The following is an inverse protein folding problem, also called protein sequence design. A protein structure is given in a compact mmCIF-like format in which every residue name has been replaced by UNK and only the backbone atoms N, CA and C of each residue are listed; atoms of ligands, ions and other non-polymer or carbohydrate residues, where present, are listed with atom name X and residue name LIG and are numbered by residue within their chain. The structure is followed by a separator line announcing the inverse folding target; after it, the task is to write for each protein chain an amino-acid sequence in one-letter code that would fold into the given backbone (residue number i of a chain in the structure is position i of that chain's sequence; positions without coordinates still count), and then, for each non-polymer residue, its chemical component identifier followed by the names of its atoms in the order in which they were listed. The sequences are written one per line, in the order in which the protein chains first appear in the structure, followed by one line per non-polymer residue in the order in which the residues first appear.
data_IF_244357084005
#
_entry.id   IF_244357084005
#
_cell.length_a   1.000
_cell.length_b   1.000
_cell.length_c   1.000
_cell.angle_alpha   90.00
_cell.angle_beta   90.00
_cell.angle_gamma   90.00
#
_symmetry.space_group_name_H-M   'P 1'
#
loop_
_entity.id
_entity.type
_entity.pdbx_description
1 polymer ?
#
# COMPACT_ATOMS: atom_id res chain seq x y z
N UNK A 1 -33.47 -23.38 14.29
CA UNK A 1 -32.88 -22.31 14.04
C UNK A 1 -32.28 -22.09 12.97
N UNK A 2 -32.35 -21.61 11.94
CA UNK A 2 -30.87 -21.30 10.37
C UNK A 2 -30.39 -20.47 10.71
N UNK A 3 -28.99 -20.35 10.07
CA UNK A 3 -28.10 -19.43 9.85
C UNK A 3 -28.78 -18.22 9.68
N UNK A 4 -27.85 -17.12 9.55
CA UNK A 4 -28.39 -15.84 8.79
C UNK A 4 -27.91 -15.72 7.18
N UNK A 5 -28.07 -15.58 6.05
CA UNK A 5 -27.84 -15.27 5.04
C UNK A 5 -26.60 -14.10 5.00
N UNK A 6 -25.62 -14.33 4.12
CA UNK A 6 -24.80 -13.04 3.99
C UNK A 6 -25.22 -12.12 2.76
N UNK A 7 -25.57 -10.85 3.28
CA UNK A 7 -25.95 -9.67 2.44
C UNK A 7 -25.70 -9.58 0.88
N UNK A 8 -27.04 -9.96 0.08
CA UNK A 8 -26.67 -9.56 -1.14
C UNK A 8 -26.89 -8.06 -1.17
N UNK A 9 -26.08 -7.42 -2.24
CA UNK A 9 -25.39 -5.81 -2.21
C UNK A 9 -24.70 -6.15 -3.68
N UNK A 10 -25.61 -6.38 -4.82
CA UNK A 10 -24.88 -5.77 -6.24
C UNK A 10 -26.73 -5.99 -6.88
N UNK A 11 -26.41 -5.11 -8.23
CA UNK A 11 -27.50 -4.31 -8.66
C UNK A 11 -28.84 -3.80 -8.87
N UNK A 12 -28.34 -2.16 -9.22
CA UNK A 12 -29.59 -1.33 -10.30
C UNK A 12 -28.93 -0.06 -9.67
N UNK A 13 -28.77 0.31 -11.41
CA UNK A 13 -28.23 1.60 -12.25
C UNK A 13 -27.78 1.39 -13.30
N UNK A 14 -28.46 0.87 -14.00
CA UNK A 14 -28.52 1.47 -15.96
C UNK A 14 -29.53 1.82 -16.37
N UNK A 15 -29.88 2.87 -16.40
CA UNK A 15 -30.78 3.61 -17.52
C UNK A 15 -30.74 4.75 -17.50
N UNK A 16 -30.79 4.75 -18.98
CA UNK A 16 -30.44 6.50 -20.01
C UNK A 16 -31.56 6.96 -19.95
N UNK A 17 -31.37 8.39 -19.78
CA UNK A 17 -31.14 9.36 -20.23
C UNK A 17 -33.25 10.06 -20.80
N UNK A 18 -33.43 11.23 -20.86
CA UNK A 18 -32.68 12.39 -20.50
C UNK A 18 -33.96 13.73 -20.36
N UNK A 19 -33.40 14.89 -20.16
CA UNK A 19 -34.16 16.02 -20.36
C UNK A 19 -35.05 16.76 -19.77
N UNK A 20 -34.44 18.67 -19.22
CA UNK A 20 -35.24 19.55 -19.12
C UNK A 20 -35.58 19.51 -17.69
N UNK A 21 -34.20 21.10 -17.45
CA UNK A 21 -35.10 22.27 -17.28
C UNK A 21 -33.72 23.52 -16.42
N UNK A 22 -33.58 24.61 -17.03
CA UNK A 22 -33.38 25.26 -16.87
C UNK A 22 -33.66 26.26 -15.67
N UNK A 23 -32.41 26.48 -14.22
CA UNK A 23 -33.10 27.82 -13.58
C UNK A 23 -31.77 28.42 -12.93
N UNK A 24 -31.26 29.50 -13.13
CA UNK A 24 -30.76 30.53 -12.85
C UNK A 24 -31.21 31.09 -12.04
N UNK A 25 -30.03 31.11 -10.71
CA UNK A 25 -30.54 32.30 -9.27
C UNK A 25 -29.24 32.84 -9.18
N UNK A 26 -29.60 34.52 -9.37
CA UNK A 26 -28.16 35.35 -8.76
C UNK A 26 -28.71 35.26 -7.14
N UNK A 27 -27.39 36.34 -6.87
CA UNK A 27 -27.46 37.76 -5.90
C UNK A 27 -26.62 36.83 -4.62
N UNK A 28 -26.03 37.08 -3.57
CA UNK A 28 -25.33 38.20 -3.41
C UNK A 28 -24.61 38.54 -2.19
N UNK A 29 -23.52 38.41 -2.67
CA UNK A 29 -22.78 39.45 -1.23
C UNK A 29 -22.71 40.47 -0.47
N UNK A 30 -23.02 40.84 0.33
CA UNK A 30 -22.55 42.35 1.02
C UNK A 30 -20.66 42.04 2.05
N UNK A 31 -19.73 43.00 1.32
CA UNK A 31 -18.73 43.25 2.23
C UNK A 31 -18.61 44.18 3.56
N UNK A 32 -17.96 44.11 3.87
CA UNK A 32 -17.53 45.62 4.62
C UNK A 32 -17.62 45.00 6.44
N UNK A 33 -16.79 45.91 7.24
CA UNK A 33 -15.51 46.43 7.49
C UNK A 33 -14.51 46.22 8.32
N UNK A 34 -13.20 46.11 8.13
CA UNK A 34 -12.40 46.68 9.18
C UNK A 34 -12.60 47.78 9.91
N UNK A 35 -11.49 48.06 11.26
CA UNK A 35 -11.17 49.18 11.45
C UNK A 35 -9.66 48.83 12.16
N UNK A 36 -9.31 50.03 12.07
CA UNK A 36 -7.53 50.04 11.70
C UNK A 36 -6.94 50.14 13.39
N UNK A 37 -5.07 50.35 13.11
CA UNK A 37 -4.77 51.03 14.28
C UNK A 37 -4.63 51.48 15.60
N UNK A 38 -4.21 50.83 16.72
CA UNK A 38 -3.68 51.50 17.69
C UNK A 38 -1.81 51.00 18.07
N UNK A 39 -1.20 52.29 17.20
CA UNK A 39 -0.07 51.92 18.04
C UNK A 39 0.24 52.51 19.02
N UNK A 40 1.06 51.79 20.06
CA UNK A 40 1.85 53.00 21.29
C UNK A 40 2.66 52.18 21.67
N UNK A 41 3.94 53.12 22.00
CA UNK A 41 5.28 53.25 21.92
C UNK A 41 5.44 52.67 23.72
N UNK A 42 6.64 52.18 23.59
CA UNK A 42 7.99 51.44 24.26
C UNK A 42 8.06 52.79 25.38
N UNK A 43 8.51 52.22 26.60
CA UNK A 43 9.85 53.30 27.08
C UNK A 43 10.80 52.20 27.26
N UNK A 44 12.04 52.60 27.29
CA UNK A 44 13.64 51.83 27.48
C UNK A 44 14.06 51.65 29.09
N UNK A 45 15.42 51.27 29.24
CA UNK A 45 16.13 51.25 29.99
C UNK A 45 16.05 50.95 31.42
N UNK A 46 17.03 49.82 32.20
CA UNK A 46 17.75 50.36 32.78
C UNK A 46 19.13 49.32 32.83
N UNK A 47 20.08 50.20 33.06
CA UNK A 47 21.27 49.41 33.09
C UNK A 47 22.26 48.56 34.07
N UNK A 48 22.42 48.09 33.72
CA UNK A 48 24.65 47.43 34.28
C UNK A 48 24.71 47.02 35.12
N UNK A 49 25.85 45.49 35.29
CA UNK A 49 26.56 45.73 36.63
C UNK A 49 27.20 44.60 35.57
N UNK A 50 29.16 45.20 35.43
CA UNK A 50 29.73 44.71 34.59
C UNK A 50 30.85 44.21 34.96
N UNK A 51 32.24 42.87 34.86
CA UNK A 51 33.69 43.07 35.20
C UNK A 51 34.02 41.89 36.65
N UNK A 52 35.13 41.38 36.42
CA UNK A 52 36.00 41.65 35.49
C UNK A 52 36.52 39.65 34.72
N UNK A 53 37.10 40.01 33.64
CA UNK A 53 38.43 39.17 33.25
C UNK A 53 39.59 39.06 33.52
N UNK A 54 39.73 37.69 33.65
CA UNK A 54 41.18 37.43 34.03
C UNK A 54 42.04 36.13 32.68
N UNK A 55 43.08 36.57 32.18
CA UNK A 55 44.18 36.39 31.36
C UNK A 55 44.83 35.15 32.35
N UNK A 56 45.16 33.97 31.41
CA UNK A 56 45.77 33.78 30.02
C UNK A 56 47.10 33.16 30.18
N UNK A 57 47.02 32.19 29.60
CA UNK A 57 48.56 31.29 29.13
C UNK A 57 49.13 30.13 30.16
N UNK A 58 49.44 28.94 30.01
CA UNK A 58 50.19 28.55 28.75
C UNK A 58 49.59 27.25 28.34
N UNK A 59 49.58 26.79 27.21
CA UNK A 59 49.63 25.90 26.40
C UNK A 59 50.98 24.92 26.38
N UNK A 60 51.30 23.66 26.72
CA UNK A 60 52.04 22.89 26.68
C UNK A 60 51.60 21.65 25.83
N UNK A 61 52.30 21.50 24.89
CA UNK A 61 52.47 20.29 24.10
C UNK A 61 52.19 19.01 24.21
N UNK A 62 51.30 17.95 23.44
CA UNK A 62 51.58 17.03 23.81
C UNK A 62 51.66 16.26 22.28
N UNK A 63 53.00 15.80 22.11
CA UNK A 63 53.09 15.14 20.78
C UNK A 63 52.17 13.67 20.47
N UNK A 64 51.95 13.71 19.41
CA UNK A 64 51.14 12.71 18.96
C UNK A 64 51.72 11.45 18.83
N UNK A 65 50.96 10.33 19.02
CA UNK A 65 50.90 8.96 18.75
C UNK A 65 49.39 8.81 17.67
N UNK A 66 49.88 9.17 16.56
CA UNK A 66 48.60 8.81 15.54
C UNK A 66 49.61 7.68 14.68
N UNK A 67 49.04 6.33 15.72
CA UNK A 67 49.40 5.29 14.20
C UNK A 67 48.34 4.28 15.02
N UNK A 68 47.53 3.59 13.90
CA UNK A 68 46.45 2.02 13.70
C UNK A 68 45.29 2.60 14.63
N UNK A 69 44.19 2.49 13.74
CA UNK A 69 43.28 1.98 13.75
C UNK A 69 41.77 2.57 13.59
N UNK A 70 42.43 2.52 12.07
CA UNK A 70 40.98 2.72 10.80
C UNK A 70 40.99 1.00 10.37
N UNK A 71 40.13 0.14 11.21
CA UNK A 71 39.81 -1.18 10.59
C UNK A 71 38.33 -0.73 9.98
N UNK A 72 38.76 -0.20 8.46
CA UNK A 72 37.45 -0.48 7.90
C UNK A 72 36.27 -1.32 7.94
N UNK A 73 35.46 -1.13 8.43
CA UNK A 73 34.33 -2.46 8.55
C UNK A 73 33.38 -2.25 7.60
N UNK A 74 34.34 -2.74 6.48
CA UNK A 74 33.68 -2.94 5.86
C UNK A 74 32.58 -4.70 6.33
N UNK A 75 31.36 -4.06 5.72
CA UNK A 75 30.55 -5.04 5.85
C UNK A 75 30.41 -5.45 4.92
N UNK A 76 31.10 -6.65 4.57
CA UNK A 76 31.38 -7.76 3.52
C UNK A 76 29.57 -7.94 4.21
N UNK A 77 28.65 -7.23 2.39
CA UNK A 77 27.48 -7.94 2.67
C UNK A 77 27.89 -9.65 2.34
N UNK A 78 26.95 -10.61 2.84
CA UNK A 78 27.06 -11.98 2.65
C UNK A 78 26.36 -12.31 1.99
N UNK A 79 26.70 -12.36 0.50
CA UNK A 79 25.89 -12.73 -0.31
C UNK A 79 25.52 -14.48 -0.17
N UNK A 80 24.54 -15.02 0.46
CA UNK A 80 24.88 -15.73 0.41
C UNK A 80 24.97 -16.84 -0.28
N UNK A 81 26.42 -18.08 -0.66
CA UNK A 81 26.31 -18.54 -1.96
C UNK A 81 25.07 -19.36 -2.55
N UNK A 82 24.74 -18.22 -3.72
CA UNK A 82 23.84 -19.55 -4.71
C UNK A 82 24.43 -20.52 -4.97
N UNK A 83 24.59 -21.56 -4.07
CA UNK A 83 24.81 -22.68 -4.22
C UNK A 83 23.69 -23.52 -5.15
N UNK A 84 23.89 -24.12 -5.71
CA UNK A 84 23.05 -25.06 -7.06
C UNK A 84 21.82 -24.80 -7.44
N UNK A 85 21.67 -23.58 -8.75
CA UNK A 85 20.61 -23.24 -8.66
C UNK A 85 20.58 -23.47 -10.40
N UNK A 86 19.59 -24.01 -10.66
CA UNK A 86 19.10 -24.27 -12.03
C UNK A 86 18.71 -22.57 -11.80
N UNK A 87 19.59 -21.78 -12.92
CA UNK A 87 18.92 -20.70 -13.34
C UNK A 87 17.10 -20.55 -13.01
N UNK A 88 16.45 -19.54 -12.60
CA UNK A 88 14.76 -19.44 -12.84
C UNK A 88 14.68 -19.53 -13.90
N UNK A 89 13.54 -19.93 -14.31
CA UNK A 89 13.25 -19.47 -15.66
C UNK A 89 12.65 -18.40 -16.20
N UNK A 90 13.09 -18.25 -17.72
CA UNK A 90 12.87 -16.30 -18.13
C UNK A 90 11.16 -16.24 -18.03
N UNK A 91 10.45 -17.30 -18.08
CA UNK A 91 8.79 -16.58 -17.18
C UNK A 91 8.96 -16.47 -15.80
N UNK A 92 9.46 -17.21 -15.13
CA UNK A 92 9.73 -16.53 -13.48
C UNK A 92 10.25 -15.41 -13.38
N UNK A 93 11.45 -14.88 -14.18
CA UNK A 93 11.61 -13.96 -14.22
C UNK A 93 10.97 -12.66 -14.62
N UNK A 94 9.71 -12.81 -15.82
CA UNK A 94 9.01 -11.46 -16.08
C UNK A 94 7.87 -11.68 -15.40
N UNK A 95 7.38 -12.59 -14.93
CA UNK A 95 6.36 -12.13 -13.81
C UNK A 95 6.68 -11.72 -12.63
N UNK A 96 7.89 -12.18 -11.94
CA UNK A 96 8.49 -11.73 -10.71
C UNK A 96 8.93 -10.49 -10.88
N UNK A 97 9.16 -9.68 -12.06
CA UNK A 97 9.12 -8.59 -11.97
C UNK A 97 8.09 -7.82 -12.36
N UNK A 98 6.96 -8.03 -12.89
CA UNK A 98 5.89 -7.72 -13.07
C UNK A 98 5.23 -7.20 -12.00
N UNK A 99 5.40 -8.14 -10.51
CA UNK A 99 5.30 -8.53 -9.05
C UNK A 99 5.83 -6.94 -8.37
N UNK A 100 7.18 -7.04 -8.99
CA UNK A 100 7.71 -5.67 -8.17
C UNK A 100 7.30 -4.45 -8.71
N UNK A 101 7.16 -4.64 -10.16
CA UNK A 101 6.68 -3.46 -11.01
C UNK A 101 5.36 -2.63 -10.15
N UNK A 102 4.61 -3.94 -9.85
CA UNK A 102 3.15 -3.26 -9.50
C UNK A 102 3.25 -2.81 -7.85
N UNK A 103 4.32 -3.46 -7.18
CA UNK A 103 4.30 -2.78 -6.19
C UNK A 103 5.08 -1.18 -6.05
N UNK A 104 5.97 -0.75 -6.88
CA UNK A 104 6.51 0.28 -7.71
C UNK A 104 5.12 1.51 -8.33
N UNK A 105 4.71 0.51 -8.81
CA UNK A 105 3.20 1.19 -9.13
C UNK A 105 1.86 1.95 -7.94
N UNK A 106 2.05 1.12 -7.07
CA UNK A 106 1.01 1.58 -5.99
C UNK A 106 2.17 2.35 -5.01
N UNK A 107 3.21 2.27 -5.27
CA UNK A 107 4.25 3.43 -4.22
C UNK A 107 4.17 4.52 -4.82
N UNK A 108 4.51 4.59 -6.67
CA UNK A 108 4.48 6.27 -6.80
C UNK A 108 2.80 6.81 -7.21
N UNK A 109 1.90 6.00 -7.10
CA UNK A 109 0.56 6.54 -6.84
C UNK A 109 0.09 7.44 -5.81
N UNK A 110 0.23 8.99 -6.59
CA UNK A 110 -0.06 10.00 -5.32
C UNK A 110 -0.59 11.30 -6.50
N UNK A 111 -1.63 11.74 -5.49
CA UNK A 111 -2.06 11.26 -3.92
C UNK A 111 -2.61 10.24 -3.60
N UNK A 112 -2.72 9.64 -2.80
CA UNK A 112 -3.00 8.16 -1.96
C UNK A 112 -3.67 8.18 -0.49
N UNK A 113 -5.10 8.62 -0.07
CA UNK A 113 -5.13 8.62 1.39
C UNK A 113 -4.45 8.02 2.23
N UNK A 114 -3.85 8.49 3.12
CA UNK A 114 -3.14 8.38 4.18
C UNK A 114 -2.05 7.06 4.00
N UNK A 115 -1.64 7.12 2.74
CA UNK A 115 -0.47 5.86 2.64
C UNK A 115 0.23 6.51 2.43
N UNK A 116 1.75 5.91 2.26
CA UNK A 116 3.10 6.25 1.85
C UNK A 116 3.16 6.71 0.64
N UNK A 117 3.55 7.66 0.26
CA UNK A 117 3.77 8.18 -0.96
C UNK A 117 5.30 8.56 -1.76
N UNK A 118 6.04 8.87 -2.82
CA UNK A 118 7.10 9.08 -2.81
C UNK A 118 7.30 10.93 -2.36
N UNK A 119 6.44 11.29 -1.89
CA UNK A 119 6.57 12.60 -1.26
C UNK A 119 6.32 12.69 -0.07
N UNK A 120 5.71 12.31 0.25
CA UNK A 120 4.88 12.06 1.96
C UNK A 120 5.14 10.38 3.13
N UNK A 121 4.82 10.53 4.18
CA UNK A 121 5.34 9.13 4.57
C UNK A 121 3.30 8.76 5.09
N UNK A 122 2.43 9.72 4.10
CA UNK A 122 1.07 9.84 4.62
C UNK A 122 0.72 9.49 6.02
N UNK A 123 0.12 8.82 6.80
CA UNK A 123 -0.65 8.66 8.17
C UNK A 123 0.66 7.74 9.30
N UNK A 124 2.00 7.58 8.57
CA UNK A 124 2.80 6.64 9.13
C UNK A 124 3.65 7.63 9.63
N UNK A 125 4.62 7.37 11.07
CA UNK A 125 5.31 7.25 11.59
C UNK A 125 7.09 6.89 11.74
N UNK A 126 6.48 5.54 11.31
CA UNK A 126 7.65 4.14 11.36
C UNK A 126 8.06 4.10 10.11
N UNK A 127 7.52 4.36 8.47
CA UNK A 127 7.68 4.11 7.35
C UNK A 127 8.08 5.74 6.43
N UNK A 128 9.04 5.40 5.62
CA UNK A 128 8.88 6.72 4.63
C UNK A 128 9.33 5.82 3.10
N UNK A 129 9.28 6.68 1.75
CA UNK A 129 9.64 5.99 0.58
C UNK A 129 10.71 5.32 0.41
N UNK A 130 11.66 5.42 1.18
CA UNK A 130 13.06 4.89 1.10
C UNK A 130 12.90 3.65 1.81
N UNK A 131 12.67 3.59 2.60
CA UNK A 131 12.11 2.17 3.62
C UNK A 131 11.49 1.24 2.76
N UNK A 132 10.32 1.63 1.83
CA UNK A 132 9.68 1.19 1.12
C UNK A 132 10.49 0.13 0.30
N UNK A 133 11.00 1.40 -0.44
CA UNK A 133 12.22 0.63 -1.52
C UNK A 133 13.00 -0.23 -1.36
N UNK A 134 13.82 0.19 0.31
CA UNK A 134 14.60 -0.84 0.75
C UNK A 134 13.37 -2.28 0.97
N UNK A 135 12.50 -2.32 1.20
CA UNK A 135 11.57 -3.69 1.70
C UNK A 135 11.43 -4.09 -0.12
N UNK A 136 11.22 -3.43 -0.97
CA UNK A 136 11.23 -3.69 -2.71
C UNK A 136 12.23 -4.46 -3.08
N UNK A 137 13.34 -3.89 -3.11
CA UNK A 137 14.72 -4.61 -3.06
C UNK A 137 14.76 -5.93 -2.27
N UNK A 138 14.71 -5.66 -1.25
CA UNK A 138 14.66 -6.89 -0.36
C UNK A 138 14.07 -8.36 -0.93
N UNK A 139 12.78 -8.20 -1.42
CA UNK A 139 11.83 -8.66 -1.83
C UNK A 139 11.77 -8.98 -3.85
N UNK A 140 12.39 -8.60 -3.83
CA UNK A 140 12.67 -8.95 -5.84
C UNK A 140 13.18 -10.17 -5.80
N UNK A 141 13.94 -10.80 -5.64
CA UNK A 141 14.65 -12.80 -5.31
C UNK A 141 12.93 -13.34 -5.07
N UNK A 142 12.32 -12.89 -3.95
CA UNK A 142 11.52 -13.59 -3.85
C UNK A 142 10.57 -13.99 -4.53
N UNK A 143 9.55 -12.81 -5.30
CA UNK A 143 8.90 -13.19 -6.87
C UNK A 143 9.26 -13.75 -7.44
N UNK A 144 10.81 -13.89 -7.82
CA UNK A 144 11.00 -14.53 -8.58
C UNK A 144 10.98 -16.14 -8.32
N UNK A 145 11.28 -16.55 -7.18
CA UNK A 145 11.40 -17.86 -6.14
C UNK A 145 10.35 -18.56 -6.34
N UNK A 146 8.93 -17.76 -5.48
CA UNK A 146 7.21 -17.86 -5.88
C UNK A 146 6.78 -18.04 -7.50
N UNK A 147 7.48 -17.83 -8.60
CA UNK A 147 6.80 -17.76 -9.51
C UNK A 147 7.50 -19.36 -10.06
N UNK A 148 8.63 -19.20 -9.79
CA UNK A 148 9.30 -20.57 -10.19
C UNK A 148 8.83 -21.54 -9.45
N UNK A 149 8.74 -21.42 -8.12
CA UNK A 149 7.97 -22.44 -7.57
C UNK A 149 6.14 -22.64 -7.94
N UNK A 150 5.61 -21.99 -9.01
CA UNK A 150 4.63 -22.10 -9.24
C UNK A 150 4.55 -23.02 -10.82
N UNK A 151 5.73 -22.34 -11.74
CA UNK A 151 6.25 -23.21 -12.32
C UNK A 151 5.94 -25.16 -12.16
N UNK A 152 7.05 -24.73 -11.14
CA UNK A 152 7.60 -26.48 -10.70
C UNK A 152 5.81 -27.24 -9.85
N UNK A 153 5.32 -26.82 -10.58
CA UNK A 153 3.75 -27.30 -9.43
C UNK A 153 4.11 -27.53 -7.92
N UNK A 154 5.02 -26.77 -7.17
CA UNK A 154 5.45 -27.08 -5.99
C UNK A 154 4.28 -26.97 -4.79
N UNK A 155 4.50 -27.87 -3.74
CA UNK A 155 3.14 -28.32 -2.74
C UNK A 155 3.35 -26.99 -2.08
N UNK A 156 2.15 -26.69 -1.22
CA UNK A 156 1.68 -24.95 -0.60
C UNK A 156 3.17 -25.21 0.76
N UNK A 157 3.50 -26.28 1.02
CA UNK A 157 4.61 -26.02 1.86
C UNK A 157 5.60 -25.40 1.54
N UNK A 158 6.09 -25.30 0.49
CA UNK A 158 6.70 -24.89 -0.36
C UNK A 158 6.98 -23.44 -0.57
N UNK A 159 5.89 -22.58 -1.27
CA UNK A 159 5.24 -21.60 -1.23
C UNK A 159 5.43 -20.57 0.25
N UNK A 160 4.81 -21.41 1.63
CA UNK A 160 4.73 -20.56 2.42
C UNK A 160 6.20 -20.54 3.19
N UNK A 161 7.33 -21.61 2.99
CA UNK A 161 8.42 -21.27 3.83
C UNK A 161 9.16 -20.21 2.79
N UNK A 162 8.72 -19.95 1.37
CA UNK A 162 9.36 -18.50 0.27
C UNK A 162 8.63 -17.39 0.73
N UNK A 163 7.31 -17.79 1.57
CA UNK A 163 6.78 -15.94 2.35
C UNK A 163 7.19 -16.08 3.20
N UNK A 164 7.31 -17.00 3.81
CA UNK A 164 8.07 -16.92 5.91
C UNK A 164 9.68 -16.26 5.30
N UNK A 165 10.31 -16.58 4.31
CA UNK A 165 11.60 -15.94 4.20
C UNK A 165 11.83 -14.92 3.64
N UNK A 166 11.03 -14.43 2.99
CA UNK A 166 10.22 -13.17 2.31
C UNK A 166 9.53 -12.08 3.34
N UNK A 167 9.36 -12.41 4.49
CA UNK A 167 8.88 -11.47 5.36
C UNK A 167 9.89 -11.47 6.11
N UNK A 168 10.98 -12.55 6.57
CA UNK A 168 12.26 -12.25 7.61
C UNK A 168 12.85 -10.95 6.68
N UNK A 169 13.29 -10.96 5.32
CA UNK A 169 14.11 -10.61 4.40
C UNK A 169 13.48 -8.85 4.26
N UNK A 170 12.06 -8.87 4.24
CA UNK A 170 11.56 -7.38 4.45
C UNK A 170 12.16 -7.15 5.70
N UNK A 171 11.80 -7.50 7.30
CA UNK A 171 11.69 -7.08 8.35
C UNK A 171 13.59 -6.83 8.73
N UNK A 172 14.12 -7.44 8.16
CA UNK A 172 15.62 -7.31 8.26
C UNK A 172 15.62 -6.03 7.63
N UNK A 173 15.42 -5.50 6.77
CA UNK A 173 15.63 -4.63 5.55
C UNK A 173 14.90 -3.28 6.24
N UNK A 174 14.00 -3.25 7.02
CA UNK A 174 12.87 -2.49 7.21
C UNK A 174 13.09 -2.25 9.02
N UNK A 175 14.08 -3.25 9.34
CA UNK A 175 14.47 -3.03 11.28
C UNK A 175 13.36 -3.03 11.92
N UNK A 176 12.44 -3.84 11.31
CA UNK A 176 10.89 -4.79 11.64
C UNK A 176 9.63 -4.16 11.52
N UNK A 177 9.68 -3.04 10.38
CA UNK A 177 8.74 -2.25 10.40
C UNK A 177 8.09 -3.25 9.23
N UNK A 178 6.86 -2.95 9.37
CA UNK A 178 5.93 -3.69 8.36
C UNK A 178 5.22 -2.83 7.51
N UNK A 179 6.01 -3.10 5.94
CA UNK A 179 5.61 -2.85 5.14
C UNK A 179 5.11 -3.05 3.83
N UNK A 180 5.36 -4.37 3.83
CA UNK A 180 4.66 -5.50 2.62
C UNK A 180 3.88 -6.46 3.45
N UNK A 181 4.00 -7.09 4.53
CA UNK A 181 3.34 -8.42 4.88
C UNK A 181 2.10 -8.88 4.47
N UNK A 182 1.40 -8.37 3.98
CA UNK A 182 -0.07 -8.21 3.37
C UNK A 182 0.23 -8.60 1.76
N UNK A 183 1.06 -7.96 1.10
CA UNK A 183 1.69 -7.99 -0.16
C UNK A 183 2.44 -9.39 -0.71
N UNK A 184 3.31 -9.84 0.08
CA UNK A 184 4.19 -10.84 -0.20
C UNK A 184 3.00 -11.86 -0.13
N UNK A 185 1.87 -12.10 0.83
CA UNK A 185 1.32 -12.82 0.80
C UNK A 185 0.13 -13.04 -0.41
N UNK A 186 -0.34 -12.04 -0.56
CA UNK A 186 -1.74 -12.23 -1.82
C UNK A 186 -0.87 -12.05 -3.33
N UNK A 187 0.30 -11.20 -3.33
CA UNK A 187 0.92 -11.11 -4.69
C UNK A 187 2.19 -12.28 -4.85
N UNK A 188 2.18 -12.53 -3.77
CA UNK A 188 3.30 -14.28 -3.69
C UNK A 188 2.21 -15.20 -4.30
N UNK A 189 1.11 -15.01 -3.95
CA UNK A 189 0.03 -16.10 -4.15
C UNK A 189 -0.21 -15.94 -5.55
N UNK A 190 -0.55 -15.13 -6.35
CA UNK A 190 -1.29 -14.67 -7.37
C UNK A 190 -0.11 -14.73 -8.32
N UNK A 191 1.39 -14.31 -8.07
CA UNK A 191 2.18 -14.96 -9.01
C UNK A 191 2.50 -16.16 -9.23
N UNK A 192 2.91 -17.11 -8.11
CA UNK A 192 2.63 -18.28 -8.37
C UNK A 192 1.72 -18.83 -8.87
N UNK A 193 0.39 -18.84 -8.70
CA UNK A 193 -0.51 -18.74 -9.64
C UNK A 193 -0.45 -18.75 -11.20
N UNK A 194 -0.07 -17.66 -11.16
CA UNK A 194 0.04 -17.27 -12.57
C UNK A 194 0.67 -17.91 -13.25
N UNK A 195 2.13 -18.49 -13.16
CA UNK A 195 3.29 -18.74 -13.24
C UNK A 195 3.23 -20.38 -13.46
N UNK A 196 2.10 -21.17 -12.72
CA UNK A 196 1.36 -22.34 -12.72
C UNK A 196 0.61 -22.49 -14.38
N UNK A 197 -0.47 -21.23 -14.14
CA UNK A 197 -0.95 -21.19 -15.54
C UNK A 197 -0.47 -21.55 -16.67
N UNK A 198 0.48 -19.82 -16.91
CA UNK A 198 1.46 -19.98 -18.01
C UNK A 198 2.15 -21.09 -18.26
N UNK A 199 2.75 -21.99 -17.36
CA UNK A 199 3.34 -23.10 -17.29
C UNK A 199 2.85 -24.21 -18.37
N UNK A 200 1.54 -24.32 -17.88
CA UNK A 200 0.30 -25.18 -18.36
C UNK A 200 0.21 -25.01 -19.83
N UNK A 201 0.42 -23.57 -20.58
CA UNK A 201 -0.55 -23.53 -21.26
C UNK A 201 -0.10 -22.53 -21.83
N UNK A 202 0.37 -22.83 -23.82
CA UNK A 202 0.81 -21.61 -24.17
C UNK A 202 -0.42 -19.92 -24.60
N UNK A 203 -1.56 -20.09 -23.54
CA UNK A 203 -2.33 -19.01 -23.97
C UNK A 203 -2.11 -18.16 -22.40
N UNK A 204 -2.00 -16.89 -22.60
CA UNK A 204 -1.85 -16.26 -21.43
C UNK A 204 -3.21 -16.64 -20.38
N UNK A 205 -2.62 -16.82 -19.07
CA UNK A 205 -4.27 -16.84 -18.23
C UNK A 205 -4.80 -15.54 -17.76
N UNK A 206 -5.66 -15.54 -17.92
CA UNK A 206 -6.50 -14.44 -17.77
C UNK A 206 -6.58 -14.19 -16.37
N UNK A 207 -6.68 -12.88 -16.04
CA UNK A 207 -6.62 -12.50 -14.11
C UNK A 207 -8.13 -13.30 -13.48
N UNK A 208 -9.13 -13.13 -14.09
CA UNK A 208 -10.07 -14.22 -13.28
C UNK A 208 -9.76 -15.53 -13.01
N UNK A 209 -8.86 -16.49 -14.21
CA UNK A 209 -8.13 -18.02 -14.26
C UNK A 209 -7.23 -17.76 -13.14
N UNK A 210 -6.54 -16.92 -13.11
CA UNK A 210 -5.37 -16.77 -11.85
C UNK A 210 -6.23 -16.74 -10.79
N UNK A 211 -6.98 -15.74 -10.19
CA UNK A 211 -7.65 -15.62 -9.36
C UNK A 211 -8.54 -16.99 -8.53
N UNK A 212 -9.15 -16.98 -9.84
CA UNK A 212 -9.50 -18.55 -9.07
C UNK A 212 -9.12 -19.70 -9.02
N UNK A 213 -7.59 -19.67 -9.33
CA UNK A 213 -7.04 -20.77 -9.52
C UNK A 213 -6.44 -21.14 -8.17
N UNK A 214 -5.95 -20.24 -7.40
CA UNK A 214 -5.69 -19.69 -5.93
C UNK A 214 -6.25 -20.88 -4.92
N UNK A 215 -7.09 -21.54 -5.38
CA UNK A 215 -8.28 -21.79 -4.63
C UNK A 215 -7.59 -23.70 -4.84
N UNK A 216 -6.81 -24.02 -5.53
CA UNK A 216 -6.12 -25.22 -5.78
C UNK A 216 -5.29 -25.26 -3.88
N UNK A 217 -4.78 -24.58 -3.48
CA UNK A 217 -4.19 -24.04 -1.98
C UNK A 217 -5.07 -23.74 -0.92
N UNK A 218 -6.88 -23.66 -1.27
CA UNK A 218 -7.88 -23.52 -0.42
C UNK A 218 -7.53 -24.27 1.10
N UNK A 219 -7.40 -25.47 0.90
CA UNK A 219 -7.26 -26.51 2.60
C UNK A 219 -6.23 -26.02 3.38
N UNK A 220 -5.41 -25.45 2.52
CA UNK A 220 -3.93 -25.58 3.23
C UNK A 220 -4.04 -24.24 3.80
N UNK A 221 -4.17 -23.08 2.68
CA UNK A 221 -4.75 -21.78 3.19
C UNK A 221 -5.29 -21.56 4.82
N UNK A 222 -6.53 -22.64 4.88
CA UNK A 222 -7.59 -22.48 6.05
C UNK A 222 -7.18 -22.84 7.36
N UNK A 223 -6.25 -24.16 6.83
CA UNK A 223 -5.71 -25.31 8.15
C UNK A 223 -3.91 -24.36 8.62
N UNK A 224 -3.33 -23.68 7.58
CA UNK A 224 -2.22 -23.19 8.35
C UNK A 224 -2.21 -22.35 9.82
N UNK A 225 -1.18 -22.54 10.41
CA UNK A 225 -0.81 -21.91 11.69
C UNK A 225 -1.46 -20.46 11.66
N UNK A 226 -1.96 -19.88 12.57
CA UNK A 226 -1.79 -18.27 12.95
C UNK A 226 -1.28 -18.02 13.79
N UNK A 227 -0.43 -16.77 13.16
CA UNK A 227 0.53 -15.88 14.42
C UNK A 227 -0.74 -15.11 14.66
N UNK A 228 -1.31 -15.34 16.15
CA UNK A 228 -2.37 -14.75 17.00
C UNK A 228 -1.92 -13.20 17.56
N UNK A 229 -0.55 -13.09 17.59
CA UNK A 229 0.30 -11.89 17.68
C UNK A 229 -0.08 -10.89 16.58
N UNK A 230 -0.34 -10.76 15.43
CA UNK A 230 -0.09 -10.19 13.99
C UNK A 230 -1.26 -9.57 14.54
N UNK A 231 -1.57 -7.83 14.07
CA UNK A 231 -2.07 -6.93 13.99
C UNK A 231 -3.70 -7.46 13.61
N UNK A 232 -3.26 -8.04 12.43
CA UNK A 232 -4.63 -8.48 10.91
C UNK A 232 -4.80 -9.20 11.61
N UNK A 233 -4.49 -10.35 12.67
CA UNK A 233 -5.54 -11.67 13.38
C UNK A 233 -6.31 -11.02 14.35
N UNK A 234 -5.58 -10.58 15.16
CA UNK A 234 -6.72 -9.80 16.07
C UNK A 234 -7.77 -8.91 15.89
N UNK A 235 -7.96 -8.08 15.29
CA UNK A 235 -8.40 -7.15 13.86
C UNK A 235 -9.56 -8.37 13.86
N UNK A 236 -9.28 -9.06 12.81
CA UNK A 236 -10.07 -10.24 12.30
C UNK A 236 -10.90 -11.13 12.88
N UNK A 237 -10.25 -11.48 14.29
CA UNK A 237 -10.94 -12.13 15.49
C UNK A 237 -11.68 -10.65 16.08
N UNK A 238 -11.20 -9.37 16.21
CA UNK A 238 -12.14 -8.75 17.35
C UNK A 238 -13.52 -8.23 15.98
N UNK A 239 -13.29 -7.98 14.98
CA UNK A 239 -14.24 -7.42 14.13
C UNK A 239 -15.22 -8.41 13.23
N UNK A 240 -15.03 -9.73 13.66
CA UNK A 240 -15.60 -10.92 12.78
C UNK A 240 -15.22 -10.87 11.22
N UNK A 241 -14.63 -9.82 10.59
CA UNK A 241 -14.77 -9.88 9.13
C UNK A 241 -13.64 -10.55 8.83
N UNK A 242 -13.37 -10.92 6.88
CA UNK A 242 -12.84 -11.71 6.64
C UNK A 242 -11.46 -11.38 6.59
N UNK A 243 -10.24 -11.94 6.39
CA UNK A 243 -9.06 -11.97 6.02
C UNK A 243 -8.52 -12.12 4.60
N UNK A 244 -7.06 -11.87 4.80
CA UNK A 244 -6.85 -11.90 3.21
C UNK A 244 -6.44 -13.20 2.97
N UNK A 245 -6.28 -14.47 4.01
CA UNK A 245 -6.44 -15.83 3.56
C UNK A 245 -7.63 -16.51 3.35
N UNK A 246 -8.90 -15.67 3.98
CA UNK A 246 -10.53 -15.75 3.51
C UNK A 246 -10.52 -15.43 2.02
N UNK A 247 -10.38 -14.06 1.73
CA UNK A 247 -9.95 -13.79 0.00
C UNK A 247 -9.17 -14.87 -0.95
N UNK A 248 -8.09 -15.15 -0.29
CA UNK A 248 -7.44 -16.29 -0.89
C UNK A 248 -8.05 -17.23 -1.71
N UNK A 249 -8.63 -17.86 -0.04
CA UNK A 249 -9.34 -19.05 -0.03
C UNK A 249 -10.93 -19.30 -1.16
N UNK A 250 -11.32 -18.36 -1.31
CA UNK A 250 -12.08 -18.01 -1.95
C UNK A 250 -11.97 -17.22 -3.49
N UNK A 251 -11.01 -17.38 -4.03
CA UNK A 251 -10.05 -17.39 -5.04
C UNK A 251 -10.27 -15.34 -5.49
N UNK A 252 -9.83 -14.74 -4.54
CA UNK A 252 -10.37 -13.29 -4.32
C UNK A 252 -11.40 -12.39 -5.12
N UNK A 253 -12.66 -12.51 -4.70
CA UNK A 253 -13.81 -12.35 -5.22
C UNK A 253 -13.62 -10.61 -5.64
N UNK A 254 -13.05 -9.89 -4.45
CA UNK A 254 -12.79 -8.39 -4.41
C UNK A 254 -11.75 -8.05 -5.72
N UNK A 255 -10.90 -9.05 -5.85
CA UNK A 255 -10.04 -8.52 -7.31
C UNK A 255 -10.50 -9.15 -7.96
N UNK A 256 -11.63 -10.27 -8.72
CA UNK A 256 -12.33 -10.33 -9.94
C UNK A 256 -13.12 -9.20 -9.95
N UNK A 257 -14.18 -9.56 -8.91
CA UNK A 257 -15.57 -8.57 -9.31
C UNK A 257 -15.40 -6.84 -8.94
N UNK A 258 -14.36 -6.61 -8.29
CA UNK A 258 -14.48 -5.32 -8.05
C UNK A 258 -13.15 -4.20 -8.83
N UNK A 259 -12.38 -4.45 -8.13
CA UNK A 259 -10.78 -3.99 -8.20
C UNK A 259 -10.03 -4.15 -9.94
N UNK A 260 -10.77 -5.25 -10.91
CA UNK A 260 -10.02 -5.39 -12.04
C UNK A 260 -11.05 -4.85 -12.78
N UNK A 261 -12.05 -4.60 -12.50
CA UNK A 261 -13.27 -4.22 -13.43
C UNK A 261 -12.95 -2.99 -13.74
N UNK A 262 -12.98 -2.20 -12.27
CA UNK A 262 -12.80 -0.68 -12.15
C UNK A 262 -11.75 -0.24 -12.71
N UNK A 263 -10.31 -0.90 -12.59
CA UNK A 263 -9.13 -0.67 -13.35
C UNK A 263 -9.22 -0.13 -14.64
N UNK A 264 -9.98 -1.60 -15.22
CA UNK A 264 -10.01 -1.29 -16.98
C UNK A 264 -11.03 -0.76 -17.27
N UNK A 265 -12.15 -0.14 -16.37
CA UNK A 265 -12.95 0.78 -17.03
C UNK A 265 -12.49 1.77 -16.94
N UNK A 266 -11.87 2.24 -15.81
CA UNK A 266 -10.36 4.10 -15.88
C UNK A 266 -9.78 3.69 -17.31
N UNK A 267 -9.07 3.04 -17.23
CA UNK A 267 -8.02 3.14 -18.80
C UNK A 267 -8.87 3.08 -19.71
N UNK A 268 -9.85 2.06 -20.04
CA UNK A 268 -10.98 1.59 -21.39
C UNK A 268 -11.18 3.25 -21.39
N UNK A 269 -11.76 4.37 -20.40
CA UNK A 269 -12.49 5.38 -20.68
C UNK A 269 -11.26 6.81 -20.81
N UNK A 270 -10.05 6.52 -21.40
CA UNK A 270 -8.94 6.94 -21.86
C UNK A 270 -7.96 7.92 -20.06
N UNK A 271 -8.47 7.21 -18.95
CA UNK A 271 -7.88 7.31 -17.89
C UNK A 271 -6.67 7.33 -17.62
N UNK A 272 -5.85 8.32 -16.96
CA UNK A 272 -3.88 7.87 -17.07
C UNK A 272 -4.17 6.65 -16.23
N UNK A 273 -2.99 5.82 -16.22
CA UNK A 273 -2.62 5.25 -15.34
C UNK A 273 -2.81 5.82 -13.88
N UNK A 274 -1.92 6.67 -12.90
CA UNK A 274 -2.45 7.00 -11.95
C UNK A 274 -3.77 7.23 -11.84
N UNK A 275 -5.05 7.81 -12.80
CA UNK A 275 -5.94 7.68 -12.48
C UNK A 275 -6.78 6.52 -12.28
N UNK A 276 -6.79 5.55 -13.09
CA UNK A 276 -7.13 4.20 -13.21
C UNK A 276 -6.64 3.54 -11.39
N UNK A 277 -5.56 4.07 -11.02
CA UNK A 277 -4.87 3.34 -9.50
C UNK A 277 -5.46 4.18 -9.14
N UNK A 278 -5.64 5.44 -8.53
CA UNK A 278 -6.27 5.69 -7.97
C UNK A 278 -7.91 5.81 -7.49
N UNK A 279 -8.63 5.71 -8.58
CA UNK A 279 -9.87 5.17 -8.81
C UNK A 279 -10.23 3.85 -8.11
N UNK A 280 -9.63 3.12 -8.47
CA UNK A 280 -9.52 1.78 -8.23
C UNK A 280 -9.24 1.47 -6.46
N UNK A 281 -8.17 2.67 -5.64
CA UNK A 281 -8.13 2.22 -4.46
C UNK A 281 -8.67 2.85 -3.91
N UNK A 282 -9.68 3.88 -4.10
CA UNK A 282 -10.81 4.51 -3.53
C UNK A 282 -12.00 3.48 -3.97
N UNK A 283 -12.07 3.08 -4.74
CA UNK A 283 -12.87 1.77 -4.94
C UNK A 283 -12.99 0.24 -4.31
N UNK A 284 -11.85 0.21 -3.68
CA UNK A 284 -11.53 -0.83 -2.14
C UNK A 284 -11.82 0.02 -1.23
N UNK A 285 -11.39 0.79 -1.14
CA UNK A 285 -11.68 1.55 0.52
C UNK A 285 -13.02 1.84 0.98
N UNK A 286 -13.63 1.57 -0.19
CA UNK A 286 -15.37 2.04 -0.29
C UNK A 286 -16.20 0.63 0.23
N UNK A 287 -15.55 -0.75 0.03
CA UNK A 287 -16.35 -1.89 -0.11
C UNK A 287 -15.16 -2.74 0.81
N UNK A 288 -13.81 -2.58 1.05
CA UNK A 288 -13.48 -3.59 2.25
C UNK A 288 -13.54 -3.34 3.43
N UNK A 289 -13.59 -3.79 3.94
CA UNK A 289 -13.41 -3.99 5.46
C UNK A 289 -11.71 -4.28 5.67
N UNK A 290 -10.71 -3.13 5.63
CA UNK A 290 -9.65 -2.76 5.69
C UNK A 290 -9.11 -3.01 7.35
N UNK A 291 -8.25 -3.96 7.82
CA UNK A 291 -8.19 -4.75 8.73
C UNK A 291 -6.58 -3.67 9.68
N UNK A 292 -6.09 -3.15 8.74
CA UNK A 292 -5.14 -1.80 8.90
C UNK A 292 -5.57 -0.54 9.28
N UNK A 293 -7.13 0.24 8.81
CA UNK A 293 -8.28 0.79 9.15
C UNK A 293 -8.40 0.75 10.71
N UNK A 294 -9.14 -0.69 10.70
CA UNK A 294 -9.78 -0.95 11.92
C UNK A 294 -8.55 -1.14 13.29
N UNK A 295 -7.71 -1.20 12.83
CA UNK A 295 -6.29 -1.25 14.08
C UNK A 295 -6.68 0.07 14.28
N UNK A 296 -5.76 1.01 13.12
CA UNK A 296 -5.79 2.53 13.56
C UNK A 296 -7.09 3.55 14.31
N UNK A 297 -7.94 3.02 13.95
CA UNK A 297 -8.87 3.93 13.79
C UNK A 297 -10.86 2.88 14.27
N UNK A 298 -10.39 2.35 14.20
CA UNK A 298 -11.50 1.14 14.95
C UNK A 298 -12.85 1.56 13.73
N UNK A 299 -13.43 0.68 13.97
CA UNK A 299 -15.43 1.05 13.46
C UNK A 299 -15.14 2.19 13.17
N UNK A 300 -15.32 3.19 13.80
CA UNK A 300 -15.43 5.22 13.13
C UNK A 300 -14.54 5.17 12.47
N UNK A 301 -13.12 5.02 12.47
CA UNK A 301 -11.85 4.95 11.05
C UNK A 301 -12.26 4.36 10.27
N UNK A 302 -12.77 3.05 9.96
CA UNK A 302 -12.85 2.46 9.06
C UNK A 302 -14.40 3.19 8.32
N UNK A 303 -15.63 3.81 9.08
CA UNK A 303 -16.70 4.14 8.44
C UNK A 303 -16.47 5.35 7.97
N UNK A 304 -15.39 6.14 8.40
CA UNK A 304 -15.04 7.86 7.93
C UNK A 304 -14.24 7.20 6.32
N UNK A 305 -13.53 6.33 6.40
CA UNK A 305 -12.38 6.06 4.90
C UNK A 305 -13.66 6.11 4.53
N UNK A 306 -15.10 4.55 4.64
CA UNK A 306 -15.75 4.36 3.41
C UNK A 306 -16.74 5.43 3.20
N UNK A 307 -16.92 6.46 4.14
CA UNK A 307 -17.83 7.17 3.36
C UNK A 307 -17.14 8.33 2.49
N UNK A 308 -15.75 8.58 2.85
CA UNK A 308 -15.08 9.67 2.08
C UNK A 308 -15.20 9.15 0.61
N UNK A 309 -14.44 7.62 0.44
CA UNK A 309 -14.42 7.38 -0.72
C UNK A 309 -15.66 7.23 -1.78
N UNK A 310 -16.60 6.61 -0.98
CA UNK A 310 -18.44 6.70 -1.33
C UNK A 310 -18.71 7.86 -1.79
N UNK A 311 -18.47 9.11 -1.50
CA UNK A 311 -18.62 10.20 -1.67
C UNK A 311 -17.92 10.51 -2.61
N UNK A 312 -16.42 10.46 -2.89
CA UNK A 312 -15.68 10.62 -3.96
C UNK A 312 -15.83 10.10 -5.21
N UNK A 313 -16.55 8.99 -5.47
CA UNK A 313 -17.19 8.00 -6.15
C UNK A 313 -17.94 8.50 -6.79
N UNK A 314 -18.97 9.01 -5.78
CA UNK A 314 -20.70 9.43 -6.52
C UNK A 314 -20.15 10.64 -6.86
N UNK A 315 -19.58 11.41 -6.32
CA UNK A 315 -19.01 13.10 -7.45
C UNK A 315 -18.38 12.66 -8.93
N UNK A 316 -18.15 11.53 -9.16
CA UNK A 316 -17.46 10.55 -10.24
C UNK A 316 -16.17 10.91 -10.52
N UNK A 317 -15.68 11.09 -9.10
CA UNK A 317 -14.20 9.88 -9.02
C UNK A 317 -12.88 10.99 -9.79
N UNK A 318 -12.20 9.58 -10.19
CA UNK A 318 -11.18 10.63 -11.23
C UNK A 318 -11.90 11.22 -12.62
N UNK A 319 -12.59 11.16 -13.14
CA UNK A 319 -13.20 11.77 -14.23
C UNK A 319 -13.71 12.89 -13.63
N UNK A 320 -13.44 13.51 -12.64
CA UNK A 320 -13.57 14.93 -12.47
C UNK A 320 -11.95 15.84 -12.67
N UNK A 321 -12.22 16.99 -13.42
CA UNK A 321 -10.94 18.06 -13.92
C UNK A 321 -9.77 18.04 -12.39
N UNK A 322 -10.85 18.04 -11.09
CA UNK A 322 -10.06 18.61 -10.40
C UNK A 322 -10.17 17.18 -8.90
N UNK A 323 -9.98 16.11 -9.12
CA UNK A 323 -9.94 14.85 -8.93
C UNK A 323 -8.84 15.00 -8.02
N UNK A 324 -7.42 15.31 -8.49
CA UNK A 324 -6.14 15.58 -7.38
C UNK A 324 -6.42 16.24 -6.16
N UNK A 325 -6.60 17.13 -6.24
CA UNK A 325 -6.75 18.52 -5.09
C UNK A 325 -7.96 17.94 -4.44
N UNK A 326 -9.10 17.14 -4.73
CA UNK A 326 -10.03 16.48 -3.80
C UNK A 326 -9.44 15.36 -2.91
N UNK A 327 -8.93 14.20 -4.03
CA UNK A 327 -8.05 13.19 -3.20
C UNK A 327 -6.94 13.78 -2.10
N UNK A 328 -6.07 14.61 -2.31
CA UNK A 328 -5.01 15.31 -1.69
C UNK A 328 -6.20 16.02 -0.34
N UNK A 329 -7.06 16.54 -0.34
CA UNK A 329 -8.37 16.92 1.21
C UNK A 329 -8.52 15.90 1.93
N UNK A 330 -8.98 14.75 1.04
CA UNK A 330 -9.09 13.20 1.81
C UNK A 330 -7.87 12.68 2.73
N UNK A 331 -7.30 12.88 1.82
CA UNK A 331 -5.56 12.37 2.31
C UNK A 331 -5.53 13.28 3.60
N UNK A 332 -5.43 14.68 3.64
CA UNK A 332 -5.20 15.26 5.00
C UNK A 332 -5.94 15.13 6.13
N UNK A 333 -7.51 14.30 5.86
CA UNK A 333 -8.34 14.09 6.99
C UNK A 333 -7.65 13.02 7.56
N UNK A 334 -7.74 11.89 6.55
CA UNK A 334 -6.60 10.57 6.95
C UNK A 334 -5.87 10.70 7.84
N UNK A 335 -4.91 11.54 7.52
CA UNK A 335 -3.26 11.74 8.31
C UNK A 335 -4.05 12.61 9.71
N UNK A 336 -4.68 13.73 9.55
CA UNK A 336 -5.46 14.31 10.47
C UNK A 336 -5.79 12.78 11.56
N UNK A 337 -6.23 11.74 11.57
CA UNK A 337 -7.22 10.83 11.85
C UNK A 337 -5.88 9.25 12.06
N UNK A 338 -5.06 9.64 11.66
CA UNK A 338 -4.08 8.12 11.23
C UNK A 338 -4.57 7.14 10.81
N UNK A 339 -5.02 7.03 10.10
CA UNK A 339 -5.75 6.27 9.57
C UNK A 339 -4.79 5.67 8.35
N UNK A 340 -5.20 4.47 8.00
CA UNK A 340 -3.82 4.36 6.49
C UNK A 340 -5.08 2.57 5.68
N UNK A 341 -5.30 3.36 4.74
CA UNK A 341 -6.02 1.56 3.92
C UNK A 341 -5.08 0.57 3.32
N UNK A 342 -3.96 0.13 4.09
CA UNK A 342 -3.03 -0.49 4.04
C UNK A 342 -3.69 -1.75 2.81
N UNK A 343 -4.55 -2.53 3.61
CA UNK A 343 -5.45 -3.60 3.45
C UNK A 343 -5.85 -3.11 1.70
N UNK A 344 -6.33 -1.74 1.09
CA UNK A 344 -6.55 -1.95 -0.13
C UNK A 344 -5.44 -1.66 -0.90
N UNK A 345 -4.70 -1.09 -0.21
CA UNK A 345 -3.16 -1.05 -1.07
C UNK A 345 -2.54 -2.06 -1.59
N UNK A 346 -2.45 -3.12 -0.94
CA UNK A 346 -2.21 -4.23 -0.92
C UNK A 346 -3.06 -4.88 -2.38
N UNK A 347 -4.42 -4.58 -2.19
CA UNK A 347 -5.00 -5.07 -3.08
C UNK A 347 -5.08 -4.62 -4.58
N UNK A 348 -4.46 -3.19 -4.53
CA UNK A 348 -4.28 -2.06 -5.78
C UNK A 348 -3.30 -2.89 -6.13
N UNK A 349 -1.96 -3.51 -5.71
CA UNK A 349 -1.43 -3.63 -5.90
C UNK A 349 -0.91 -5.09 -6.94
N UNK A 350 -1.78 -5.73 -6.33
CA UNK A 350 -2.60 -7.03 -6.51
C UNK A 350 -3.25 -7.24 -8.11
N UNK A 351 -4.45 -5.79 -8.19
CA UNK A 351 -4.80 -6.00 -9.37
C UNK A 351 -4.11 -5.51 -10.14
N UNK A 352 -3.18 -4.27 -10.43
CA UNK A 352 -2.27 -4.40 -10.99
C UNK A 352 -1.49 -5.12 -11.68
N UNK A 353 -0.95 -6.21 -10.84
CA UNK A 353 -0.15 -7.43 -11.62
C UNK A 353 -0.88 -8.19 -12.15
N UNK A 354 -2.43 -8.40 -11.76
CA UNK A 354 -3.17 -9.11 -12.81
C UNK A 354 -3.51 -7.92 -13.70
N UNK A 355 -3.41 -7.38 -13.75
CA UNK A 355 -3.38 -6.71 -15.32
C UNK A 355 -2.43 -6.62 -16.10
N UNK A 356 -0.95 -6.81 -15.87
CA UNK A 356 -0.08 -6.46 -16.51
C UNK A 356 0.08 -8.08 -16.70
N UNK A 357 0.51 -9.00 -15.80
CA UNK A 357 0.80 -10.69 -16.61
C UNK A 357 -0.21 -11.41 -17.40
N UNK A 358 -1.49 -10.48 -17.62
CA UNK A 358 -2.27 -10.90 -18.85
C UNK A 358 -1.68 -10.33 -20.12
N UNK A 359 -1.05 -9.99 -20.39
CA UNK A 359 -0.04 -9.37 -21.58
C UNK A 359 1.42 -9.69 -21.91
N UNK A 360 1.51 -10.99 -20.75
CA UNK A 360 2.65 -11.66 -21.10
C UNK A 360 2.23 -12.58 -22.12
#
# INVERSE_FOLDING_TARGET
MPPPEPTRCLASALSSDPTVAVAVARSAAPRRAVPDRGQREVPASAAVARQPARQGRPVQAVQSRAAERHRSAHIAMQCIPLLGQSSASPLAYRLGRLAVAALHAELACAPKPGLVTPFDSGSHTDMDAAMFLRSLFALRGYFVAIAQAGIDDAPFARLRDLGIAAEAAMQRATGGVNTHRGAIFSLGLLTAQAARLHAASDRPADADAVCKGVQVWRQALLTAPLDPHSNGQRMRALHKVAGVREQAAMGYPVLREVALPTLRATLQAGGTQQAALSQTLMQLIACVDDLNLLHRGGADGLAYAKAQALRFLADGGTAQPNWHQRLSAIGAGFVERRLSPGGSADLLACAWFLHGQQRL
#
